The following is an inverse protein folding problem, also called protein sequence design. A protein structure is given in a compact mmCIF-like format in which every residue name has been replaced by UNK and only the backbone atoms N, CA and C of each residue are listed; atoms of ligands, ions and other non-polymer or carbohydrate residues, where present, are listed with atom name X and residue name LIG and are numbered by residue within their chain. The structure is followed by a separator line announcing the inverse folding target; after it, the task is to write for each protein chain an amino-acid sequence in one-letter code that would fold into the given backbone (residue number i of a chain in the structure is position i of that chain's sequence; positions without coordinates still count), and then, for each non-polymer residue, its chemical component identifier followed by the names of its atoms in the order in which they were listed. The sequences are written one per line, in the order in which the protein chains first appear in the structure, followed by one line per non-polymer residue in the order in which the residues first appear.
data_IF_804871805069
#
_entry.id   IF_804871805069
#
_cell.length_a   1.000
_cell.length_b   1.000
_cell.length_c   1.000
_cell.angle_alpha   90.00
_cell.angle_beta   90.00
_cell.angle_gamma   90.00
#
_symmetry.space_group_name_H-M   'P 1'
#
loop_
_entity.id
_entity.type
_entity.pdbx_description
1 polymer ?
#
# COMPACT_ATOMS: atom_id res chain seq x y z
N UNK A 1 -47.55 28.40 -62.80
CA UNK A 1 -46.48 28.01 -62.95
C UNK A 1 -45.95 28.42 -62.46
N UNK A 2 -44.39 27.84 -61.96
CA UNK A 2 -43.78 27.98 -60.59
C UNK A 2 -42.61 28.54 -60.47
N UNK A 3 -42.15 28.55 -58.94
CA UNK A 3 -40.66 28.61 -58.50
C UNK A 3 -40.58 29.46 -57.28
N UNK A 4 -40.65 29.14 -56.36
CA UNK A 4 -40.28 28.70 -55.17
C UNK A 4 -38.61 28.92 -54.64
N UNK A 5 -38.37 30.06 -53.45
CA UNK A 5 -37.71 30.14 -52.53
C UNK A 5 -37.89 28.95 -51.60
N UNK A 6 -37.01 28.45 -50.84
CA UNK A 6 -37.14 27.87 -49.97
C UNK A 6 -36.06 28.02 -49.26
N UNK A 7 -36.20 28.82 -48.11
CA UNK A 7 -34.89 29.05 -46.72
C UNK A 7 -35.54 28.14 -45.67
N UNK A 8 -34.99 27.21 -45.45
CA UNK A 8 -34.84 25.98 -44.11
C UNK A 8 -34.55 27.24 -43.08
N UNK A 9 -35.81 27.47 -42.04
CA UNK A 9 -35.05 27.28 -40.89
C UNK A 9 -35.50 26.39 -39.31
N UNK A 10 -34.64 25.54 -39.25
CA UNK A 10 -34.40 24.49 -37.99
C UNK A 10 -34.54 25.20 -37.20
N UNK A 11 -36.21 25.21 -36.29
CA UNK A 11 -36.36 25.50 -34.62
C UNK A 11 -35.92 24.23 -34.24
N UNK A 12 -34.99 24.21 -33.25
CA UNK A 12 -34.77 23.32 -32.30
C UNK A 12 -35.73 23.26 -31.10
N UNK A 13 -36.66 22.92 -30.54
CA UNK A 13 -37.38 22.35 -29.69
C UNK A 13 -36.89 21.77 -28.38
N UNK A 14 -36.80 22.44 -27.51
CA UNK A 14 -36.07 22.06 -26.17
C UNK A 14 -37.69 21.04 -25.72
N UNK A 15 -37.45 19.83 -25.19
CA UNK A 15 -38.08 18.79 -24.39
C UNK A 15 -37.74 18.61 -23.42
N UNK A 16 -37.73 19.44 -22.59
CA UNK A 16 -37.56 19.05 -21.01
C UNK A 16 -38.30 17.78 -20.53
N UNK A 17 -38.20 16.84 -20.49
CA UNK A 17 -39.29 15.17 -19.19
C UNK A 17 -38.62 15.89 -17.75
N UNK A 18 -39.59 16.33 -16.99
CA UNK A 18 -39.57 16.40 -15.59
C UNK A 18 -40.34 15.11 -14.82
N UNK A 19 -39.37 14.26 -14.79
CA UNK A 19 -40.29 12.65 -13.93
C UNK A 19 -40.14 13.17 -12.22
N UNK A 20 -41.21 13.60 -11.87
CA UNK A 20 -41.05 14.08 -10.40
C UNK A 20 -40.92 12.63 -9.70
N UNK A 21 -40.27 12.42 -8.75
CA UNK A 21 -40.45 11.22 -7.65
C UNK A 21 -40.45 11.67 -6.36
N UNK A 22 -41.58 11.61 -5.74
CA UNK A 22 -42.53 11.87 -4.18
C UNK A 22 -41.38 11.58 -3.41
N UNK A 23 -40.92 12.29 -2.44
CA UNK A 23 -40.60 11.79 -1.02
C UNK A 23 -41.75 11.38 -0.12
N UNK A 24 -41.61 9.93 -0.19
CA UNK A 24 -41.65 8.85 0.98
C UNK A 24 -40.32 9.34 1.94
N UNK A 25 -40.73 9.71 2.79
CA UNK A 25 -39.59 9.74 4.44
C UNK A 25 -40.41 8.55 5.40
N UNK A 26 -39.65 7.48 5.10
CA UNK A 26 -39.24 6.53 6.49
C UNK A 26 -38.52 6.68 7.18
N UNK A 27 -38.54 7.10 8.22
CA UNK A 27 -37.03 6.91 8.62
C UNK A 27 -37.29 5.46 9.72
N UNK A 28 -35.67 4.59 9.37
CA UNK A 28 -35.11 3.90 9.83
C UNK A 28 -33.62 3.95 9.72
N UNK A 29 -33.15 4.44 10.98
CA UNK A 29 -31.73 4.68 11.44
C UNK A 29 -31.48 3.30 10.56
N UNK A 30 -30.86 2.87 10.18
CA UNK A 30 -29.78 1.60 9.71
C UNK A 30 -28.44 2.02 9.69
N UNK A 31 -27.29 1.84 10.81
CA UNK A 31 -26.10 1.80 10.69
C UNK A 31 -25.10 0.97 9.47
N UNK A 32 -25.09 1.33 8.42
CA UNK A 32 -24.51 0.21 7.77
C UNK A 32 -22.85 0.61 8.04
N UNK A 33 -22.57 -0.28 8.87
CA UNK A 33 -20.57 -0.39 8.63
C UNK A 33 -20.53 -1.02 7.13
N UNK A 34 -20.16 -0.43 6.21
CA UNK A 34 -19.61 -1.12 4.98
C UNK A 34 -18.30 -2.26 5.12
N UNK A 35 -19.14 -3.18 4.90
CA UNK A 35 -18.09 -4.52 4.96
C UNK A 35 -17.08 -4.35 3.33
N UNK A 36 -16.15 -4.25 3.61
CA UNK A 36 -15.50 -4.44 2.49
C UNK A 36 -16.06 -5.97 1.80
N UNK A 37 -15.75 -5.50 0.31
CA UNK A 37 -15.68 -6.68 -0.75
C UNK A 37 -14.68 -6.99 -1.49
N UNK A 38 -13.67 -7.81 -0.64
CA UNK A 38 -12.43 -7.98 -0.92
C UNK A 38 -12.26 -9.79 -1.95
N UNK A 39 -12.16 -8.59 -3.22
CA UNK A 39 -11.69 -9.99 -4.36
C UNK A 39 -10.21 -10.06 -4.34
N UNK A 40 -9.62 -10.02 -3.28
CA UNK A 40 -8.26 -10.64 -3.26
C UNK A 40 -8.82 -12.39 -3.12
N UNK A 41 -8.32 -12.98 -3.96
CA UNK A 41 -8.65 -14.40 -3.69
C UNK A 41 -8.30 -14.85 -2.22
N UNK A 42 -10.04 -14.81 -1.50
CA UNK A 42 -9.26 -15.33 -0.03
C UNK A 42 -9.26 -16.40 -0.21
N UNK A 43 -7.80 -16.96 -0.21
CA UNK A 43 -8.44 -18.45 0.13
C UNK A 43 -8.10 -18.99 1.47
N UNK A 44 -9.73 -19.06 1.40
CA UNK A 44 -10.35 -19.79 2.87
C UNK A 44 -9.94 -20.54 2.76
N UNK A 45 -8.83 -20.88 4.11
CA UNK A 45 -8.59 -21.35 4.77
C UNK A 45 -9.88 -22.04 5.74
N UNK A 46 -10.52 -22.83 4.99
CA UNK A 46 -11.48 -23.69 5.82
C UNK A 46 -10.83 -24.93 6.21
N UNK A 47 -10.25 -24.65 7.59
CA UNK A 47 -9.98 -26.04 8.22
C UNK A 47 -10.01 -25.86 9.57
N UNK A 48 -11.05 -27.00 10.41
CA UNK A 48 -10.61 -27.19 11.33
C UNK A 48 -9.26 -27.72 12.05
N UNK A 49 -8.61 -27.25 12.77
CA UNK A 49 -7.69 -27.96 12.99
C UNK A 49 -7.86 -28.54 13.94
N UNK A 50 -8.00 -30.20 13.84
CA UNK A 50 -7.62 -31.09 14.29
C UNK A 50 -6.14 -31.37 15.41
N UNK A 51 -6.62 -30.54 16.60
CA UNK A 51 -4.98 -30.97 17.59
C UNK A 51 -4.26 -31.93 17.07
N UNK A 52 -2.97 -32.13 17.02
CA UNK A 52 -2.17 -32.97 17.00
C UNK A 52 -2.97 -34.45 16.27
N UNK A 53 -3.19 -34.76 15.01
CA UNK A 53 -3.28 -36.53 14.81
C UNK A 53 -2.14 -37.27 15.28
N UNK A 54 -2.40 -38.08 16.12
CA UNK A 54 -1.87 -38.97 16.74
C UNK A 54 -1.39 -40.26 15.98
N UNK A 55 -1.01 -39.58 14.78
CA UNK A 55 -0.28 -40.76 14.32
C UNK A 55 0.83 -41.08 14.42
N UNK A 56 1.65 -41.71 14.86
CA UNK A 56 3.22 -42.05 15.02
C UNK A 56 3.47 -42.51 13.62
N UNK A 57 3.46 -40.78 12.90
CA UNK A 57 4.47 -40.66 11.59
C UNK A 57 5.52 -40.20 11.71
N UNK A 58 6.50 -40.31 11.96
CA UNK A 58 7.79 -39.75 12.03
C UNK A 58 8.15 -39.10 10.76
N UNK A 59 8.09 -37.69 10.24
CA UNK A 59 8.15 -37.38 9.27
C UNK A 59 9.78 -37.86 8.43
N UNK A 60 9.51 -38.50 7.59
CA UNK A 60 10.73 -38.78 6.75
C UNK A 60 11.42 -37.53 6.33
N UNK A 61 12.09 -37.03 7.24
CA UNK A 61 13.17 -36.11 6.78
C UNK A 61 13.94 -36.29 5.84
N UNK A 62 14.17 -37.50 5.58
CA UNK A 62 15.33 -38.02 4.62
C UNK A 62 14.87 -38.30 3.21
N UNK A 63 13.57 -38.88 3.07
CA UNK A 63 12.59 -39.10 2.25
C UNK A 63 12.29 -38.03 1.34
N UNK A 64 12.10 -36.32 2.45
CA UNK A 64 11.58 -35.14 1.90
C UNK A 64 12.35 -34.47 1.65
N UNK A 65 13.58 -34.12 2.26
CA UNK A 65 14.60 -33.08 1.85
C UNK A 65 16.19 -33.86 2.26
N UNK A 66 15.97 -34.91 1.62
CA UNK A 66 17.67 -35.77 1.44
C UNK A 66 18.08 -35.44 2.81
N UNK A 67 17.59 -35.19 4.22
CA UNK A 67 18.75 -34.83 5.82
C UNK A 67 18.20 -36.10 6.59
N UNK A 68 19.40 -36.62 6.84
CA UNK A 68 19.36 -37.38 8.16
C UNK A 68 19.40 -36.86 9.35
N UNK A 69 18.40 -36.56 10.08
CA UNK A 69 18.02 -35.83 11.53
C UNK A 69 19.01 -36.59 12.53
N UNK A 70 19.20 -37.92 12.53
CA UNK A 70 20.20 -38.72 13.60
C UNK A 70 21.43 -38.75 13.61
N UNK A 71 22.09 -37.77 12.45
CA UNK A 71 23.42 -36.80 12.56
C UNK A 71 23.43 -35.77 13.61
N UNK A 72 22.55 -35.38 13.53
CA UNK A 72 22.34 -34.17 14.24
C UNK A 72 21.88 -34.46 16.18
N UNK A 73 21.21 -35.52 16.28
CA UNK A 73 20.61 -35.61 17.50
C UNK A 73 20.10 -37.22 17.50
N UNK A 74 20.23 -38.05 18.40
CA UNK A 74 20.06 -39.10 18.39
C UNK A 74 18.83 -39.65 18.71
N UNK A 75 17.87 -40.45 18.94
CA UNK A 75 16.55 -40.28 19.93
C UNK A 75 17.19 -40.72 21.32
N UNK A 76 18.03 -41.36 21.62
CA UNK A 76 18.55 -41.39 23.28
C UNK A 76 18.55 -39.65 23.69
N UNK A 77 19.29 -38.87 23.13
CA UNK A 77 19.55 -37.49 23.20
C UNK A 77 18.66 -37.04 23.48
N UNK A 78 17.27 -36.78 22.86
CA UNK A 78 16.49 -36.41 22.37
C UNK A 78 15.11 -36.65 23.66
N UNK A 79 14.89 -37.75 23.90
CA UNK A 79 14.39 -38.47 25.22
C UNK A 79 14.85 -37.71 26.09
N UNK A 80 16.36 -37.60 26.56
CA UNK A 80 16.84 -37.11 27.68
C UNK A 80 16.95 -35.61 27.74
N UNK A 81 16.88 -34.44 26.87
CA UNK A 81 16.31 -33.17 27.14
C UNK A 81 15.06 -32.96 27.48
N UNK A 82 14.02 -34.07 26.51
CA UNK A 82 12.59 -33.90 26.77
C UNK A 82 12.23 -34.63 28.04
N UNK A 83 12.35 -35.33 28.98
CA UNK A 83 12.92 -35.58 30.14
C UNK A 83 13.13 -34.78 31.29
N UNK A 84 14.44 -33.73 30.67
CA UNK A 84 14.89 -32.73 31.50
C UNK A 84 14.25 -31.35 31.73
N UNK A 85 12.94 -31.23 30.88
CA UNK A 85 12.30 -30.56 30.68
C UNK A 85 13.10 -28.78 30.26
N UNK A 86 13.68 -29.27 29.28
CA UNK A 86 14.69 -28.47 28.79
C UNK A 86 14.06 -27.11 27.98
N UNK A 87 13.99 -25.76 28.27
CA UNK A 87 13.23 -24.32 27.36
C UNK A 87 13.53 -24.66 25.90
N UNK A 88 12.94 -24.46 25.25
CA UNK A 88 13.07 -24.22 23.79
C UNK A 88 14.04 -23.65 23.56
N UNK A 89 14.27 -22.47 24.33
CA UNK A 89 15.72 -21.81 24.32
C UNK A 89 16.99 -22.13 24.03
N UNK A 90 17.31 -22.81 25.46
CA UNK A 90 18.02 -23.77 25.84
C UNK A 90 18.38 -24.83 24.63
N UNK A 91 17.71 -25.52 23.59
CA UNK A 91 17.84 -26.14 22.61
C UNK A 91 18.08 -25.79 21.72
N UNK A 92 17.60 -24.59 21.40
CA UNK A 92 17.68 -23.69 20.35
C UNK A 92 19.61 -23.02 20.11
N UNK A 93 20.11 -22.64 21.27
CA UNK A 93 21.19 -22.14 21.45
C UNK A 93 22.10 -22.96 21.38
N UNK A 94 21.69 -24.45 21.92
CA UNK A 94 22.60 -25.50 22.06
C UNK A 94 23.06 -26.06 20.55
N UNK A 95 22.23 -26.23 19.52
CA UNK A 95 22.48 -26.39 18.21
C UNK A 95 22.70 -25.08 17.64
N UNK A 96 23.36 -24.19 18.45
CA UNK A 96 24.38 -22.96 17.75
C UNK A 96 23.04 -22.37 16.40
N UNK A 97 22.05 -22.53 16.50
CA UNK A 97 21.12 -21.76 15.37
C UNK A 97 21.29 -20.29 15.56
N UNK A 98 21.84 -19.56 16.84
CA UNK A 98 21.47 -18.28 16.63
C UNK A 98 22.76 -17.44 15.94
N UNK A 99 23.66 -18.64 15.19
CA UNK A 99 24.61 -17.92 14.54
C UNK A 99 24.56 -18.80 12.90
N UNK A 100 23.26 -19.16 12.79
CA UNK A 100 22.98 -19.43 10.93
C UNK A 100 22.42 -17.91 10.38
N UNK A 101 23.60 -17.46 9.13
CA UNK A 101 22.99 -16.33 8.57
C UNK A 101 21.82 -15.70 8.26
N UNK A 102 21.05 -15.07 8.10
CA UNK A 102 19.69 -14.95 7.62
C UNK A 102 19.59 -15.17 6.38
N UNK A 103 19.43 -15.26 5.55
CA UNK A 103 19.36 -15.27 4.14
C UNK A 103 19.53 -17.05 3.27
N UNK A 104 18.89 -17.46 2.94
CA UNK A 104 18.52 -19.25 2.22
C UNK A 104 18.66 -20.26 3.62
N UNK A 105 17.49 -20.05 4.98
CA UNK A 105 16.63 -21.24 4.76
C UNK A 105 17.41 -22.05 6.48
N UNK A 106 17.48 -21.48 7.45
CA UNK A 106 17.44 -21.68 8.64
C UNK A 106 16.40 -23.17 9.30
N UNK A 107 15.05 -22.87 8.48
CA UNK A 107 14.31 -23.86 8.34
C UNK A 107 14.58 -24.54 7.29
N UNK A 108 15.48 -25.20 6.61
CA UNK A 108 16.09 -26.23 6.02
C UNK A 108 17.06 -26.91 6.63
N UNK A 109 17.78 -25.70 7.46
CA UNK A 109 18.97 -26.26 8.11
C UNK A 109 18.58 -28.02 9.34
N UNK A 110 19.39 -28.65 9.07
CA UNK A 110 19.02 -29.71 9.48
C UNK A 110 19.00 -29.92 10.95
N UNK A 111 19.52 -28.99 11.49
CA UNK A 111 19.27 -28.67 13.23
C UNK A 111 18.05 -27.89 13.75
N UNK A 112 17.81 -26.89 13.06
CA UNK A 112 16.36 -26.35 13.11
C UNK A 112 15.16 -27.19 12.72
N UNK A 113 15.74 -28.43 11.74
CA UNK A 113 14.15 -29.28 11.69
C UNK A 113 14.26 -30.05 12.66
N UNK A 114 15.56 -30.59 13.65
CA UNK A 114 15.79 -31.45 14.79
C UNK A 114 15.34 -30.64 16.28
N UNK A 115 15.28 -29.41 16.09
CA UNK A 115 14.49 -28.43 17.03
C UNK A 115 13.13 -27.92 16.71
N UNK A 116 12.61 -28.04 15.84
CA UNK A 116 11.24 -27.83 15.21
C UNK A 116 10.08 -29.27 15.95
N UNK A 117 11.42 -30.93 15.24
CA UNK A 117 10.56 -31.69 15.74
C UNK A 117 10.47 -31.92 17.38
N UNK A 118 11.53 -31.43 17.80
CA UNK A 118 11.89 -30.99 19.75
C UNK A 118 10.45 -30.20 20.28
N UNK A 119 9.86 -29.50 19.69
CA UNK A 119 9.48 -28.47 20.01
C UNK A 119 7.90 -28.65 19.62
N UNK A 120 7.27 -29.67 18.39
CA UNK A 120 6.19 -30.18 18.19
C UNK A 120 6.31 -31.51 19.33
N UNK A 121 7.42 -32.19 19.91
CA UNK A 121 6.80 -33.26 20.69
C UNK A 121 7.28 -32.81 21.94
N UNK A 122 7.06 -31.67 22.43
CA UNK A 122 7.07 -31.28 23.85
C UNK A 122 5.82 -30.29 24.31
N UNK A 123 5.68 -29.71 23.12
CA UNK A 123 4.15 -29.17 23.17
C UNK A 123 2.74 -30.40 23.35
N UNK A 124 2.98 -31.47 22.47
CA UNK A 124 2.42 -32.23 22.45
C UNK A 124 1.94 -33.16 23.95
N UNK A 125 2.56 -33.15 24.84
CA UNK A 125 2.21 -33.34 26.34
C UNK A 125 0.97 -31.44 26.95
N UNK A 126 0.20 -32.16 27.39
CA UNK A 126 -0.67 -30.60 27.97
C UNK A 126 -0.20 -30.08 28.89
N UNK A 127 0.48 -31.19 29.45
CA UNK A 127 1.25 -30.87 30.89
C UNK A 127 2.27 -29.93 30.47
N UNK A 128 2.82 -29.76 29.95
CA UNK A 128 3.91 -29.23 29.47
C UNK A 128 3.68 -27.65 29.36
N UNK A 129 4.52 -26.48 30.10
CA UNK A 129 4.04 -25.15 29.14
C UNK A 129 4.52 -24.88 28.21
N UNK A 130 3.81 -24.46 26.74
CA UNK A 130 4.16 -24.39 25.44
C UNK A 130 5.34 -23.67 25.04
N UNK A 131 5.93 -24.09 24.57
CA UNK A 131 7.59 -23.46 23.88
C UNK A 131 6.76 -22.76 22.63
N UNK A 132 7.16 -21.32 22.48
CA UNK A 132 6.56 -20.86 21.58
C UNK A 132 7.69 -20.43 20.41
N UNK A 133 7.92 -21.22 19.52
CA UNK A 133 8.73 -21.25 18.51
C UNK A 133 9.05 -19.97 17.86
N UNK A 134 7.89 -19.01 17.50
CA UNK A 134 8.44 -17.41 16.86
C UNK A 134 8.69 -16.77 18.16
N UNK A 135 8.99 -16.73 19.31
CA UNK A 135 8.69 -16.07 20.32
C UNK A 135 11.00 -16.44 21.13
N UNK A 136 10.53 -18.12 20.89
CA UNK A 136 12.40 -17.73 20.70
C UNK A 136 12.89 -17.08 19.48
N UNK A 137 13.02 -17.46 18.08
CA UNK A 137 13.06 -16.49 16.70
C UNK A 137 12.98 -15.31 17.21
N UNK A 138 12.33 -14.15 17.94
CA UNK A 138 12.19 -13.11 17.91
C UNK A 138 12.92 -12.45 18.87
N UNK A 139 14.22 -13.12 19.49
CA UNK A 139 15.04 -13.43 20.34
C UNK A 139 16.18 -13.10 19.69
N UNK A 140 16.45 -13.66 18.88
CA UNK A 140 17.48 -13.79 18.03
C UNK A 140 17.48 -13.02 16.67
N UNK A 141 16.40 -12.71 15.71
CA UNK A 141 15.94 -11.93 14.80
C UNK A 141 15.76 -11.05 14.81
N UNK A 142 16.10 -10.03 14.32
CA UNK A 142 15.09 -8.24 14.33
C UNK A 142 13.48 -8.62 13.65
N UNK A 143 12.63 -7.92 13.92
CA UNK A 143 11.15 -9.09 13.42
C UNK A 143 11.09 -8.53 11.89
N UNK A 144 11.86 -7.34 11.25
CA UNK A 144 11.99 -7.18 9.82
C UNK A 144 11.98 -8.34 9.27
N UNK A 145 13.43 -8.54 9.82
CA UNK A 145 14.25 -9.94 9.05
C UNK A 145 13.63 -11.51 9.32
N UNK A 146 13.04 -11.40 10.28
CA UNK A 146 12.33 -12.55 10.69
C UNK A 146 11.14 -12.78 10.41
N UNK A 147 10.18 -11.89 9.33
CA UNK A 147 9.14 -11.92 8.65
C UNK A 147 9.34 -11.68 7.66
N UNK A 148 10.22 -11.15 6.93
CA UNK A 148 10.79 -11.78 5.48
C UNK A 148 11.26 -13.33 5.42
N UNK A 149 12.07 -13.74 6.69
CA UNK A 149 11.93 -15.21 6.14
C UNK A 149 11.22 -15.94 6.26
N UNK A 150 10.36 -15.60 7.21
CA UNK A 150 9.06 -16.51 7.38
C UNK A 150 8.63 -16.11 6.30
N UNK A 151 7.90 -15.19 5.44
CA UNK A 151 7.24 -15.33 4.09
C UNK A 151 8.13 -16.03 2.79
N UNK A 152 9.52 -15.95 3.07
CA UNK A 152 10.28 -16.78 1.78
C UNK A 152 9.57 -18.21 2.04
N UNK A 153 9.99 -18.77 3.31
CA UNK A 153 9.40 -19.92 4.27
C UNK A 153 8.30 -20.77 3.61
N UNK A 154 7.20 -19.83 3.43
CA UNK A 154 6.00 -20.10 3.49
C UNK A 154 5.10 -20.32 1.90
N UNK A 155 6.46 -19.38 0.55
CA UNK A 155 6.50 -20.02 -0.70
C UNK A 155 7.69 -20.51 -1.20
N UNK A 156 8.04 -21.62 -0.23
CA UNK A 156 8.94 -22.39 -0.46
C UNK A 156 8.28 -23.38 -1.69
N UNK A 157 9.16 -24.06 -2.53
CA UNK A 157 8.70 -25.31 -3.22
C UNK A 157 9.01 -26.14 -2.42
N UNK A 158 9.74 -26.55 -1.44
CA UNK A 158 9.68 -27.57 0.11
C UNK A 158 8.22 -27.83 0.61
N UNK A 159 7.73 -28.99 0.49
CA UNK A 159 6.48 -28.77 1.37
C UNK A 159 6.91 -28.83 2.81
N UNK A 160 7.87 -29.54 3.82
CA UNK A 160 7.87 -29.21 5.29
C UNK A 160 8.47 -27.81 5.22
N UNK A 161 9.43 -27.03 4.43
CA UNK A 161 10.01 -25.48 4.85
C UNK A 161 8.34 -24.52 4.61
N UNK A 162 7.53 -24.68 3.16
CA UNK A 162 6.27 -24.07 2.73
C UNK A 162 5.59 -24.25 4.50
N UNK A 163 5.48 -25.49 5.04
CA UNK A 163 4.49 -26.17 6.19
C UNK A 163 4.91 -25.13 7.57
N UNK A 164 6.24 -25.18 7.89
CA UNK A 164 6.86 -24.19 8.76
C UNK A 164 7.07 -23.06 8.64
N UNK A 165 6.67 -22.47 7.65
CA UNK A 165 6.18 -20.95 6.98
C UNK A 165 5.41 -20.46 7.58
N UNK A 166 4.45 -21.32 7.13
CA UNK A 166 2.71 -21.08 7.12
C UNK A 166 2.34 -21.19 8.65
N UNK A 167 2.88 -21.79 9.56
CA UNK A 167 2.92 -21.82 11.11
C UNK A 167 3.47 -20.79 11.64
N UNK A 168 4.88 -20.42 11.01
CA UNK A 168 5.21 -19.53 11.70
C UNK A 168 4.50 -18.34 11.53
N UNK A 169 4.24 -17.75 10.43
CA UNK A 169 3.10 -16.53 10.30
C UNK A 169 1.98 -16.65 11.07
N UNK A 170 1.04 -17.33 11.39
CA UNK A 170 0.30 -17.79 12.23
C UNK A 170 0.80 -17.32 13.58
N UNK A 171 1.73 -18.28 14.49
CA UNK A 171 2.25 -18.03 15.26
C UNK A 171 3.08 -16.25 15.47
N UNK A 172 3.39 -15.69 14.24
CA UNK A 172 3.89 -14.44 14.43
C UNK A 172 2.88 -13.31 15.00
N UNK A 173 1.31 -13.78 14.39
CA UNK A 173 0.02 -12.90 14.43
C UNK A 173 -0.18 -13.12 15.85
N UNK A 174 -0.19 -14.27 16.61
CA UNK A 174 -0.62 -14.39 17.70
C UNK A 174 0.57 -13.91 18.81
N UNK A 175 1.75 -13.73 18.28
CA UNK A 175 2.39 -13.31 19.58
C UNK A 175 2.51 -11.83 19.81
N UNK A 176 2.21 -10.99 18.36
CA UNK A 176 1.75 -9.44 18.21
C UNK A 176 0.46 -9.19 19.22
N UNK A 177 -0.48 -10.51 18.69
CA UNK A 177 -1.54 -10.51 19.54
C UNK A 177 -1.29 -10.46 21.21
N UNK A 178 -0.08 -11.74 21.72
CA UNK A 178 -0.39 -11.82 23.16
C UNK A 178 0.52 -10.44 23.85
N UNK A 179 1.64 -10.00 22.73
CA UNK A 179 2.25 -8.53 23.59
C UNK A 179 1.46 -7.48 23.35
N UNK A 180 -0.04 -7.39 23.09
CA UNK A 180 -0.71 -6.35 22.50
C UNK A 180 -0.14 -5.25 21.98
N UNK A 181 0.38 -5.49 21.19
CA UNK A 181 0.98 -4.49 20.16
C UNK A 181 0.11 -4.20 19.82
N UNK A 182 0.12 -2.10 19.01
CA UNK A 182 -0.92 -1.49 18.01
C UNK A 182 -0.09 -2.06 16.94
N UNK A 183 -0.69 -1.73 15.73
CA UNK A 183 -0.47 -2.16 14.16
C UNK A 183 0.66 -1.30 13.62
N UNK A 184 0.44 -0.06 14.26
CA UNK A 184 1.45 0.94 13.85
C UNK A 184 2.66 0.74 14.65
N UNK A 185 3.08 -0.19 15.85
CA UNK A 185 4.22 -0.12 16.74
C UNK A 185 4.34 -1.28 15.71
N UNK A 186 4.05 -2.25 15.17
CA UNK A 186 4.07 -3.43 14.68
C UNK A 186 4.64 -2.66 12.86
N UNK A 187 3.93 -2.28 12.34
CA UNK A 187 4.50 -1.07 11.30
C UNK A 187 6.08 -0.46 11.35
N UNK A 188 6.12 -0.11 12.75
CA UNK A 188 7.64 0.50 12.82
C UNK A 188 8.50 -0.79 13.27
N UNK A 189 8.03 -2.06 13.97
CA UNK A 189 9.07 -2.61 14.30
C UNK A 189 9.88 -3.73 13.05
N UNK A 190 8.53 -3.40 11.61
CA UNK A 190 8.63 -4.66 10.54
C UNK A 190 9.80 -3.68 10.11
N UNK A 191 10.39 -2.32 10.22
CA UNK A 191 11.22 -1.35 9.56
C UNK A 191 10.04 -1.14 8.63
N UNK A 192 9.24 -1.36 7.85
CA UNK A 192 8.65 -0.81 6.85
C UNK A 192 8.71 0.52 6.44
N UNK A 193 9.35 1.34 7.23
CA UNK A 193 9.27 2.71 7.36
C UNK A 193 10.61 3.13 6.05
N UNK A 194 11.50 2.10 6.28
CA UNK A 194 12.44 2.69 5.69
C UNK A 194 13.02 2.78 3.79
N UNK A 195 11.43 2.09 3.39
CA UNK A 195 11.50 1.73 1.87
C UNK A 195 10.06 1.96 1.42
N UNK A 196 9.54 3.25 1.19
CA UNK A 196 8.25 3.66 0.35
C UNK A 196 8.01 2.97 -0.66
N UNK A 197 8.76 2.98 -1.49
CA UNK A 197 8.33 2.63 -2.65
C UNK A 197 7.94 1.07 -3.06
N UNK A 198 8.66 0.00 -2.25
CA UNK A 198 8.83 -1.02 -2.17
C UNK A 198 7.83 -1.52 -0.57
N UNK A 199 6.84 -0.63 0.07
CA UNK A 199 6.03 -0.86 1.02
C UNK A 199 4.97 -1.63 0.94
N UNK A 200 3.72 -1.32 -0.53
CA UNK A 200 2.69 -1.86 -0.93
C UNK A 200 3.20 -3.16 -1.91
N UNK A 201 4.66 -3.48 -2.58
CA UNK A 201 4.78 -4.60 -2.91
C UNK A 201 5.54 -6.14 -1.84
N UNK A 202 5.81 -5.00 -0.68
CA UNK A 202 6.83 -5.78 0.76
C UNK A 202 5.19 -6.94 0.94
N UNK A 203 6.10 -8.38 0.97
CA UNK A 203 5.36 -9.42 1.55
C UNK A 203 5.12 -9.02 3.55
N UNK A 204 5.72 -8.29 4.10
CA UNK A 204 5.41 -8.00 5.63
C UNK A 204 4.02 -7.13 5.38
N UNK A 205 3.75 -6.12 4.40
CA UNK A 205 2.97 -5.39 4.68
C UNK A 205 1.19 -6.02 4.02
N UNK A 206 1.36 -7.72 3.37
CA UNK A 206 0.40 -8.27 3.45
C UNK A 206 -0.23 -9.04 5.11
N UNK A 207 1.46 -8.79 5.72
CA UNK A 207 1.23 -9.75 7.37
C UNK A 207 0.93 -8.53 8.20
N UNK A 208 1.36 -7.34 8.32
CA UNK A 208 0.64 -6.57 8.77
C UNK A 208 -0.88 -5.76 8.25
N UNK A 209 -0.74 -6.59 7.14
CA UNK A 209 -2.60 -5.97 7.56
C UNK A 209 -3.27 -7.54 7.43
N UNK A 210 -2.85 -8.58 7.62
CA UNK A 210 -3.64 -9.90 8.64
C UNK A 210 -4.02 -9.46 9.76
N UNK A 211 -2.96 -8.87 10.35
CA UNK A 211 -2.49 -8.28 11.88
C UNK A 211 -3.90 -7.30 12.16
N UNK A 212 -3.96 -6.37 11.21
CA UNK A 212 -4.43 -5.33 11.73
C UNK A 212 -6.34 -5.86 11.73
N UNK A 213 -6.15 -6.74 10.64
CA UNK A 213 -7.82 -6.95 10.50
C UNK A 213 -8.05 -7.81 12.06
N UNK A 214 -7.09 -8.71 12.26
CA UNK A 214 -7.00 -9.41 13.74
C UNK A 214 -7.06 -8.35 14.90
N UNK A 215 -6.55 -7.41 14.80
CA UNK A 215 -6.31 -6.66 16.03
C UNK A 215 -7.76 -5.35 15.80
N UNK A 216 -8.82 -5.14 14.40
CA UNK A 216 -9.57 -4.57 14.74
C UNK A 216 -10.85 -5.65 15.43
N UNK A 217 -10.91 -7.02 14.90
CA UNK A 217 -11.72 -7.50 15.20
C UNK A 217 -11.52 -7.96 17.17
N UNK A 218 -10.50 -8.29 17.51
CA UNK A 218 -10.74 -8.34 18.94
C UNK A 218 -10.43 -7.39 19.55
N UNK A 219 -10.38 -5.85 19.13
CA UNK A 219 -10.68 -4.97 19.98
C UNK A 219 -12.02 -3.94 19.76
N UNK A 220 -12.70 -4.76 18.20
CA UNK A 220 -13.90 -4.21 18.17
C UNK A 220 -13.91 -2.71 17.55
N UNK A 221 -12.73 -2.49 16.61
CA UNK A 221 -12.21 -1.32 16.38
C UNK A 221 -12.72 -1.43 14.39
N UNK A 222 -12.57 -0.40 13.96
CA UNK A 222 -12.44 -0.03 12.73
C UNK A 222 -11.05 0.59 11.79
N UNK A 223 -10.37 0.46 12.49
CA UNK A 223 -9.12 0.75 12.22
C UNK A 223 -8.50 1.11 11.00
N UNK A 224 -8.36 1.41 9.95
CA UNK A 224 -7.42 1.46 8.53
C UNK A 224 -6.55 1.36 8.41
N UNK A 225 -6.03 0.93 6.91
CA UNK A 225 -4.46 0.57 6.86
C UNK A 225 -3.90 2.04 6.99
N UNK A 226 -4.36 3.15 6.20
CA UNK A 226 -4.05 4.11 6.19
C UNK A 226 -4.12 5.10 7.45
N UNK A 227 -4.56 4.74 8.44
CA UNK A 227 -4.73 5.45 10.06
C UNK A 227 -3.35 5.12 10.05
N UNK A 228 -3.17 3.36 9.99
CA UNK A 228 -1.89 2.69 11.13
C UNK A 228 -0.43 3.42 9.85
N UNK A 229 -0.75 3.71 8.93
CA UNK A 229 0.32 4.28 8.04
C UNK A 229 0.31 5.40 8.34
N UNK A 230 -0.46 6.80 8.84
CA UNK A 230 -0.50 7.93 9.53
C UNK A 230 0.16 8.20 11.07
N UNK A 231 -0.08 6.79 11.85
CA UNK A 231 0.90 7.19 12.62
C UNK A 231 2.13 6.90 12.86
N UNK A 232 2.43 5.98 11.75
CA UNK A 232 3.95 5.32 11.33
C UNK A 232 4.38 6.48 10.66
N UNK A 233 4.07 7.12 9.85
CA UNK A 233 4.87 8.16 9.06
C UNK A 233 4.09 9.34 9.15
N UNK A 234 5.13 10.38 8.61
CA UNK A 234 4.36 11.52 8.17
C UNK A 234 3.53 11.80 7.25
N UNK A 235 2.81 12.62 7.29
CA UNK A 235 1.52 12.97 5.95
C UNK A 235 2.16 12.93 4.64
N UNK A 236 2.97 13.84 4.42
CA UNK A 236 3.57 13.82 3.16
C UNK A 236 4.45 12.96 2.65
N UNK A 237 5.23 11.86 3.45
CA UNK A 237 5.72 10.76 3.32
C UNK A 237 4.70 9.56 2.80
N UNK A 238 3.50 9.64 3.43
CA UNK A 238 2.41 8.74 3.30
C UNK A 238 1.64 8.83 2.05
N UNK A 239 1.46 10.52 1.33
CA UNK A 239 0.83 10.32 0.32
C UNK A 239 1.36 10.21 -0.88
N UNK A 240 3.27 10.90 -0.25
CA UNK A 240 3.82 10.64 -1.66
C UNK A 240 4.06 8.90 -2.30
N UNK A 241 4.24 8.10 -1.25
CA UNK A 241 4.05 6.54 -1.57
C UNK A 241 3.10 6.15 -2.24
N UNK A 242 1.81 6.62 -1.75
CA UNK A 242 1.00 6.29 -2.09
C UNK A 242 0.21 6.70 -3.64
N UNK A 243 0.66 7.91 -3.94
CA UNK A 243 0.86 8.18 -5.34
C UNK A 243 1.89 7.95 -6.09
N UNK A 244 3.18 7.71 -5.50
CA UNK A 244 4.21 7.09 -6.35
C UNK A 244 3.43 5.74 -6.60
N UNK A 245 3.00 4.57 -5.93
CA UNK A 245 2.89 3.93 -5.96
C UNK A 245 1.43 3.29 -7.30
N UNK A 246 0.36 4.36 -7.29
CA UNK A 246 -0.65 4.74 -8.32
C UNK A 246 0.17 4.73 -9.52
N UNK A 247 0.99 5.72 -9.78
CA UNK A 247 1.94 5.91 -11.02
C UNK A 247 2.50 4.79 -11.91
N UNK A 248 3.22 3.83 -10.62
CA UNK A 248 4.35 3.06 -11.19
C UNK A 248 4.50 1.82 -10.50
N UNK A 249 3.58 1.21 -10.21
CA UNK A 249 3.28 -0.39 -9.71
C UNK A 249 3.23 -0.61 -11.16
N UNK A 250 3.67 -1.90 -11.23
CA UNK A 250 3.91 -2.75 -12.21
C UNK A 250 3.17 -3.82 -12.27
N UNK A 251 2.30 -4.00 -11.51
CA UNK A 251 0.57 -4.82 -11.84
C UNK A 251 -0.53 -4.14 -11.15
N UNK A 252 -1.62 -4.41 -11.86
CA UNK A 252 -2.82 -3.70 -11.53
C UNK A 252 -3.26 -3.97 -10.29
N UNK A 253 -3.20 -5.02 -9.20
CA UNK A 253 -3.33 -5.40 -8.03
C UNK A 253 -2.82 -4.62 -7.03
N UNK A 254 -1.36 -4.08 -7.25
CA UNK A 254 -0.63 -3.26 -6.49
C UNK A 254 -1.38 -1.64 -6.55
N UNK A 255 -1.74 -1.41 -7.98
CA UNK A 255 -1.98 -0.03 -8.46
C UNK A 255 -3.63 -0.27 -7.88
N UNK A 256 -4.18 -0.83 -7.61
CA UNK A 256 -5.69 -0.83 -6.92
C UNK A 256 -5.62 -0.68 -5.76
N UNK A 257 -5.00 -1.42 -4.97
CA UNK A 257 -4.45 -1.29 -3.94
C UNK A 257 -4.32 -0.12 -3.12
N UNK A 258 -3.13 0.74 -3.82
CA UNK A 258 -2.17 1.65 -3.82
C UNK A 258 -3.66 3.00 -4.18
N UNK A 259 -4.75 2.92 -5.10
CA UNK A 259 -5.76 3.24 -5.17
C UNK A 259 -6.96 3.85 -4.06
N UNK A 260 -6.68 2.33 -3.57
CA UNK A 260 -7.87 2.33 -2.74
C UNK A 260 -7.49 3.02 -1.45
N UNK A 261 -5.81 2.85 -1.29
CA UNK A 261 -5.22 3.75 0.26
C UNK A 261 -5.52 4.90 -0.06
N UNK A 262 -5.15 5.37 -1.18
CA UNK A 262 -5.28 6.87 -1.31
C UNK A 262 -6.43 6.95 -1.26
N UNK A 263 -7.77 6.92 -1.96
CA UNK A 263 -9.23 7.05 -1.57
C UNK A 263 -9.24 7.19 0.63
N UNK A 264 -8.91 6.11 0.56
CA UNK A 264 -8.66 6.52 1.96
C UNK A 264 -8.43 7.32 3.18
N UNK A 265 -7.13 7.70 2.63
CA UNK A 265 -6.48 8.54 2.52
C UNK A 265 -7.15 10.03 2.34
N UNK A 266 -7.79 10.73 1.73
CA UNK A 266 -8.62 11.76 1.09
C UNK A 266 -10.10 11.80 2.03
N UNK A 267 -10.42 10.16 2.09
CA UNK A 267 -11.91 10.71 3.38
C UNK A 267 -11.33 10.51 4.22
N UNK A 268 -10.00 10.33 5.22
CA UNK A 268 -9.59 10.60 6.32
C UNK A 268 -9.57 11.93 6.84
N UNK A 269 -8.62 12.76 5.31
CA UNK A 269 -8.49 14.19 5.34
C UNK A 269 -10.10 15.47 5.37
N UNK A 270 -10.76 14.86 4.44
CA UNK A 270 -11.86 15.23 4.59
C UNK A 270 -13.03 15.22 6.04
N UNK A 271 -12.52 13.74 6.21
CA UNK A 271 -12.61 13.87 7.78
C UNK A 271 -13.01 14.38 9.05
N UNK A 272 -11.09 14.90 9.02
CA UNK A 272 -10.28 16.16 9.62
C UNK A 272 -10.65 17.37 9.38
N UNK A 273 -11.92 17.31 8.13
CA UNK A 273 -11.98 18.79 8.11
C UNK A 273 -10.68 19.83 7.14
N UNK A 274 -9.44 18.99 6.99
CA UNK A 274 -8.54 19.31 6.11
C UNK A 274 -9.22 20.03 4.48
N UNK A 275 -8.48 21.40 4.32
CA UNK A 275 -8.73 21.71 3.26
C UNK A 275 -7.85 22.06 2.27
N UNK A 276 -7.82 22.05 1.04
CA UNK A 276 -6.75 22.65 0.14
C UNK A 276 -5.98 22.96 0.62
N UNK A 277 -5.98 24.20 1.27
CA UNK A 277 -4.28 24.84 1.24
C UNK A 277 -3.95 24.32 2.86
N UNK A 278 -4.64 23.84 3.05
CA UNK A 278 -4.03 23.16 4.79
C UNK A 278 -3.35 21.57 4.26
N UNK A 279 -3.95 20.44 3.43
CA UNK A 279 -3.07 20.22 2.60
C UNK A 279 -2.16 20.00 2.14
N UNK A 280 -2.02 21.55 1.42
CA UNK A 280 -0.70 21.31 0.56
C UNK A 280 0.86 22.21 1.51
N UNK A 281 0.10 22.70 2.53
CA UNK A 281 0.97 22.68 3.78
C UNK A 281 1.60 21.50 4.31
N UNK A 282 0.87 20.79 4.64
CA UNK A 282 0.94 19.71 5.24
C UNK A 282 1.41 18.53 4.55
N UNK A 283 1.55 18.59 3.29
CA UNK A 283 2.32 17.73 1.81
C UNK A 283 3.67 18.26 1.63
N UNK A 284 4.27 19.87 2.34
CA UNK A 284 5.48 20.17 2.17
C UNK A 284 5.15 21.15 0.91
N UNK A 285 4.17 21.45 0.12
CA UNK A 285 4.10 21.76 -1.27
C UNK A 285 4.73 23.59 -1.21
N UNK A 286 4.39 23.46 -0.01
CA UNK A 286 4.71 25.59 -0.10
C UNK A 286 5.88 25.38 0.13
N UNK A 287 7.37 24.51 0.78
CA UNK A 287 8.47 24.49 0.57
C UNK A 287 9.61 25.28 -0.43
N UNK A 288 10.21 25.99 -0.43
CA UNK A 288 11.28 26.57 -1.38
C UNK A 288 12.07 25.56 -2.06
N UNK A 289 11.91 25.24 -3.47
CA UNK A 289 12.92 24.27 -3.96
C UNK A 289 11.71 23.07 -4.34
N UNK A 290 10.91 22.80 -3.89
CA UNK A 290 9.83 21.66 -4.32
C UNK A 290 9.08 22.27 -5.78
N UNK A 291 9.46 20.76 -6.41
CA UNK A 291 9.34 21.17 -8.16
C UNK A 291 7.83 20.36 -8.02
N UNK A 292 7.30 20.18 -9.32
CA UNK A 292 6.24 19.89 -9.74
C UNK A 292 6.39 18.23 -10.22
N UNK A 293 7.52 17.86 -10.16
CA UNK A 293 7.97 16.33 -9.91
C UNK A 293 7.89 15.41 -8.64
N UNK A 294 7.13 16.27 -7.88
CA UNK A 294 7.12 15.92 -6.49
C UNK A 294 5.51 15.47 -6.45
N UNK A 295 5.49 14.38 -6.41
CA UNK A 295 3.98 13.35 -6.52
C UNK A 295 3.06 13.69 -6.06
N UNK A 296 3.21 14.61 -4.33
CA UNK A 296 2.28 15.33 -4.03
C UNK A 296 1.55 16.00 -4.28
N UNK A 297 1.71 16.81 -5.06
CA UNK A 297 0.92 17.69 -6.19
C UNK A 297 -0.24 17.16 -6.95
N UNK A 298 0.19 15.86 -7.12
CA UNK A 298 -1.05 14.99 -8.09
C UNK A 298 -2.21 14.58 -6.80
N UNK A 299 -1.63 14.10 -5.69
CA UNK A 299 -2.40 13.86 -4.87
C UNK A 299 -2.94 15.04 -4.15
N UNK A 300 -2.57 16.09 -3.95
CA UNK A 300 -3.23 17.21 -3.45
C UNK A 300 -4.50 17.98 -4.42
N UNK A 301 -3.88 18.05 -5.96
CA UNK A 301 -5.11 18.32 -6.71
C UNK A 301 -6.22 17.17 -6.61
N UNK A 302 -6.01 15.98 -6.86
CA UNK A 302 -6.83 15.16 -6.77
C UNK A 302 -7.84 14.92 -5.57
N UNK A 303 -7.55 15.59 -4.39
CA UNK A 303 -7.96 15.62 -3.53
C UNK A 303 -8.81 16.58 -3.64
N UNK A 304 -8.25 18.14 -4.20
CA UNK A 304 -9.16 19.17 -4.21
C UNK A 304 -10.36 18.92 -5.14
N UNK A 305 -10.11 18.61 -6.14
CA UNK A 305 -10.88 18.03 -7.24
C UNK A 305 -12.31 17.38 -6.90
N UNK A 306 -11.53 16.17 -6.11
CA UNK A 306 -12.70 15.11 -5.15
C UNK A 306 -13.51 15.85 -4.52
N UNK A 307 -13.02 17.04 -3.76
CA UNK A 307 -13.51 17.11 -2.92
C UNK A 307 -14.43 18.93 -3.12
N UNK A 308 -14.26 19.42 -4.15
CA UNK A 308 -14.66 20.89 -4.49
C UNK A 308 -16.01 20.53 -5.98
N UNK A 309 -15.22 19.00 -6.71
CA UNK A 309 -16.04 19.30 -8.04
C UNK A 309 -15.55 20.11 -8.63
N UNK A 310 -14.17 20.87 -8.82
CA UNK A 310 -13.65 21.76 -9.43
C UNK A 310 -11.89 21.90 -9.96
N UNK A 311 -12.24 20.60 -10.95
CA UNK A 311 -11.29 20.69 -11.71
C UNK A 311 -10.16 22.11 -12.18
N UNK A 312 -10.50 22.89 -12.45
CA UNK A 312 -9.61 23.98 -12.30
C UNK A 312 -9.36 24.74 -11.27
N UNK A 313 -9.17 24.37 -10.19
CA UNK A 313 -9.33 25.06 -8.80
C UNK A 313 -8.13 24.47 -8.45
N UNK A 314 -7.55 23.26 -8.62
CA UNK A 314 -5.90 23.21 -8.47
C UNK A 314 -4.37 24.10 -9.11
N UNK A 315 -5.10 24.37 -10.56
CA UNK A 315 -4.74 25.35 -11.70
C UNK A 315 -4.71 26.89 -10.97
N UNK A 316 -5.71 27.04 -10.57
CA UNK A 316 -5.92 28.55 -9.99
C UNK A 316 -5.51 28.83 -8.89
N UNK A 317 -5.18 27.54 -7.57
CA UNK A 317 -4.87 27.59 -6.57
C UNK A 317 -2.91 27.81 -6.50
N UNK A 318 -2.32 27.41 -7.71
CA UNK A 318 -1.09 27.68 -8.13
C UNK A 318 -1.14 28.51 -8.62
N UNK A 319 -1.71 28.95 -9.66
CA UNK A 319 -1.68 30.22 -10.32
C UNK A 319 -1.38 31.60 -9.16
N UNK A 320 -2.46 31.84 -8.43
CA UNK A 320 -3.03 32.76 -7.24
C UNK A 320 -1.18 32.25 -6.46
N UNK A 321 -0.74 31.82 -6.21
CA UNK A 321 0.34 30.94 -5.52
C UNK A 321 1.93 31.76 -6.28
N UNK A 322 1.85 31.07 -7.12
CA UNK A 322 2.99 31.20 -7.95
C UNK A 322 3.46 32.28 -8.81
N UNK A 323 2.34 33.20 -9.44
CA UNK A 323 1.97 33.74 -10.55
C UNK A 323 2.45 33.33 -11.40
N UNK A 324 2.14 33.73 -12.86
CA UNK A 324 2.12 33.75 -14.20
C UNK A 324 3.45 32.76 -14.49
N UNK A 325 4.66 33.77 -14.41
CA UNK A 325 5.90 33.59 -14.89
C UNK A 325 6.56 32.14 -13.91
N UNK A 326 6.80 32.46 -12.75
CA UNK A 326 7.25 31.14 -11.97
C UNK A 326 6.28 29.70 -12.14
N UNK A 327 5.06 29.86 -12.57
CA UNK A 327 4.14 28.76 -12.56
C UNK A 327 4.41 28.08 -14.01
N UNK A 328 4.42 29.12 -15.09
CA UNK A 328 4.64 28.52 -16.45
C UNK A 328 6.49 27.82 -16.19
N UNK A 329 7.36 27.99 -15.66
CA UNK A 329 8.28 27.72 -15.45
C UNK A 329 8.58 26.51 -15.32
N UNK A 330 7.36 26.30 -13.72
CA UNK A 330 7.40 25.24 -13.17
C UNK A 330 6.71 23.87 -14.11
N UNK A 331 5.94 24.31 -15.06
CA UNK A 331 5.21 23.71 -16.06
C UNK A 331 6.44 23.26 -17.57
N UNK A 332 7.59 23.74 -17.42
CA UNK A 332 8.58 23.33 -17.87
C UNK A 332 8.84 21.89 -18.00
N UNK A 333 7.97 20.47 -17.67
CA UNK A 333 8.71 19.58 -17.23
C UNK A 333 8.63 19.08 -18.41
N UNK A 334 9.60 17.84 -18.84
CA UNK A 334 9.75 16.81 -19.69
C UNK A 334 8.47 15.57 -19.37
N UNK A 335 7.65 16.01 -20.14
CA UNK A 335 6.36 14.75 -20.61
C UNK A 335 6.96 13.48 -20.37
N UNK A 336 7.66 12.86 -20.71
CA UNK A 336 8.16 11.55 -21.01
C UNK A 336 8.95 10.90 -19.39
N UNK A 337 10.15 12.47 -18.57
CA UNK A 337 10.04 12.17 -17.38
C UNK A 337 8.69 11.93 -15.81
N UNK A 338 7.86 12.39 -16.43
CA UNK A 338 6.55 12.27 -15.73
C UNK A 338 5.84 11.11 -15.39
N UNK A 339 6.52 10.23 -15.99
CA UNK A 339 5.76 8.53 -15.69
C UNK A 339 4.26 8.26 -16.03
N UNK A 340 3.75 9.34 -16.73
CA UNK A 340 2.43 9.41 -17.09
C UNK A 340 1.13 9.98 -16.49
N UNK A 341 2.02 11.11 -15.44
CA UNK A 341 1.06 11.44 -14.60
C UNK A 341 0.62 12.60 -15.56
N UNK A 342 -0.94 12.18 -15.57
CA UNK A 342 -1.67 13.57 -16.30
C UNK A 342 -1.51 15.12 -15.45
N UNK A 343 -1.28 14.89 -14.53
CA UNK A 343 -1.44 16.00 -13.58
C UNK A 343 -0.41 17.25 -14.42
N UNK A 344 0.90 16.84 -14.69
CA UNK A 344 1.28 18.53 -15.65
C UNK A 344 0.69 18.37 -16.75
N UNK A 345 0.07 17.42 -17.14
CA UNK A 345 -0.39 17.86 -18.78
C UNK A 345 -1.96 18.52 -18.45
N UNK A 346 -2.27 18.24 -17.22
CA UNK A 346 -3.80 18.96 -17.27
C UNK A 346 -3.59 20.57 -16.88
N UNK A 347 -2.18 20.80 -16.09
CA UNK A 347 -1.70 22.30 -15.58
C UNK A 347 -1.04 23.11 -16.98
N UNK A 348 -0.48 22.48 -17.63
CA UNK A 348 0.05 22.98 -19.27
C UNK A 348 -1.56 23.60 -19.92
N UNK A 349 -2.39 22.34 -19.62
CA UNK A 349 -3.50 22.58 -20.53
C UNK A 349 -4.29 23.94 -20.39
N UNK A 350 -4.55 24.12 -18.65
CA UNK A 350 -5.23 24.83 -18.35
C UNK A 350 -4.40 26.52 -18.40
N UNK A 351 -3.12 26.09 -17.94
CA UNK A 351 -2.03 27.38 -18.14
C UNK A 351 -2.86 27.90 -20.04
N UNK A 352 -2.66 26.99 -21.02
CA UNK A 352 -2.92 27.20 -22.67
C UNK A 352 -4.20 28.27 -22.17
N UNK A 353 -5.51 27.52 -21.63
CA UNK A 353 -6.74 28.45 -21.74
C UNK A 353 -6.52 29.56 -21.01
N UNK A 354 -5.94 29.63 -20.10
CA UNK A 354 -5.59 31.13 -19.08
C UNK A 354 -5.39 31.77 -19.97
N UNK A 355 -3.98 31.79 -20.78
CA UNK A 355 -3.39 32.54 -21.71
C UNK A 355 -4.21 33.13 -22.93
N UNK A 356 -5.33 32.41 -23.34
CA UNK A 356 -5.96 32.63 -24.55
C UNK A 356 -7.02 33.86 -23.56
N UNK A 357 -7.75 33.07 -22.52
CA UNK A 357 -8.60 34.31 -21.94
C UNK A 357 -8.39 35.50 -21.54
N UNK A 358 -6.87 35.85 -21.74
CA UNK A 358 -5.90 37.18 -21.50
C UNK A 358 -5.42 37.63 -22.46
N UNK A 359 -5.43 36.71 -23.54
CA UNK A 359 -5.42 37.01 -25.12
C UNK A 359 -3.63 37.83 -25.08
N UNK A 360 -3.32 36.66 -24.07
CA UNK A 360 -1.18 36.71 -24.50
C UNK A 360 -1.08 36.70 -25.85
N UNK A 361 -0.02 37.73 -25.87
CA UNK A 361 0.96 37.71 -26.67
C UNK A 361 1.73 36.62 -27.31
N UNK A 362 1.68 35.73 -28.72
CA UNK A 362 2.34 34.61 -28.77
C UNK A 362 3.68 34.41 -28.04
N UNK A 363 4.31 35.71 -28.57
CA UNK A 363 5.75 36.18 -28.79
C UNK A 363 6.43 36.47 -26.80
N UNK A 364 5.25 36.95 -26.27
CA UNK A 364 5.46 36.90 -24.67
C UNK A 364 5.49 35.62 -23.89
N UNK A 365 4.72 34.94 -24.51
CA UNK A 365 4.72 33.22 -23.98
C UNK A 365 5.79 32.60 -24.00
N UNK A 366 6.23 33.08 -25.68
CA UNK A 366 7.31 32.11 -25.84
C UNK A 366 8.71 32.60 -24.96
N UNK A 367 8.90 34.11 -24.76
CA UNK A 367 9.73 35.21 -23.34
C UNK A 367 9.55 33.70 -22.27
N UNK A 368 8.32 34.14 -21.95
CA UNK A 368 8.06 33.34 -20.55
C UNK A 368 8.65 31.71 -20.91
N UNK A 369 8.49 31.10 -21.34
CA UNK A 369 8.30 29.64 -21.45
C UNK A 369 10.16 29.38 -22.04
N UNK A 370 10.76 30.57 -21.85
CA UNK A 370 12.54 30.37 -23.15
C UNK A 370 12.61 29.20 -23.77
N UNK A 371 13.94 29.15 -24.38
CA UNK A 371 14.55 28.25 -25.42
C UNK A 371 14.38 27.05 -25.22
N UNK A 372 14.20 25.90 -24.15
CA UNK A 372 14.41 24.54 -24.07
C UNK A 372 13.74 23.88 -24.59
N UNK A 373 13.74 22.78 -24.80
CA UNK A 373 13.29 21.60 -25.50
C UNK A 373 11.65 21.95 -25.67
N UNK A 374 11.64 21.41 -23.69
CA UNK A 374 10.20 21.88 -23.27
C UNK A 374 9.49 22.72 -23.62
N UNK A 375 10.28 23.90 -23.19
CA UNK A 375 9.45 25.11 -23.33
C UNK A 375 8.93 25.46 -24.78
N UNK A 376 9.90 25.25 -25.98
CA UNK A 376 9.17 25.37 -27.47
C UNK A 376 7.95 24.92 -27.77
N UNK A 377 8.10 23.51 -26.97
CA UNK A 377 7.18 22.74 -27.48
C UNK A 377 5.85 23.07 -26.69
N UNK A 378 6.25 24.06 -25.41
CA UNK A 378 4.35 24.29 -25.33
C UNK A 378 4.14 25.41 -25.73
N UNK A 379 4.65 26.92 -26.24
CA UNK A 379 4.76 27.88 -26.67
C UNK A 379 4.67 27.27 -28.10
N UNK A 380 4.97 26.19 -29.15
CA UNK A 380 4.18 26.10 -29.92
C UNK A 380 2.67 25.42 -30.04
N UNK A 381 2.87 24.43 -28.93
CA UNK A 381 0.72 24.36 -28.58
C UNK A 381 0.14 25.56 -28.33
N UNK A 382 0.73 26.43 -27.79
CA UNK A 382 -0.10 27.74 -26.96
C UNK A 382 -0.32 28.16 -29.08
N UNK A 383 0.51 28.51 -29.49
CA UNK A 383 0.56 28.96 -30.97
C UNK A 383 -0.44 28.80 -31.46
N UNK A 384 -0.63 27.63 -31.78
CA UNK A 384 -1.92 26.67 -32.74
C UNK A 384 -2.65 27.09 -31.85
N UNK A 385 -3.34 26.72 -30.81
CA UNK A 385 -4.47 27.08 -29.85
C UNK A 385 -5.32 28.84 -29.98
N UNK A 386 -3.73 29.06 -29.99
CA UNK A 386 -4.23 30.96 -30.50
C UNK A 386 -4.52 31.41 -31.37
N UNK A 387 -4.20 30.98 -32.51
CA UNK A 387 -4.70 31.08 -34.24
C UNK A 387 -5.81 30.17 -34.44
N UNK A 388 -6.11 29.20 -33.76
CA UNK A 388 -7.86 28.69 -33.65
C UNK A 388 -8.73 29.25 -33.18
N UNK A 389 -8.51 29.74 -32.13
CA UNK A 389 -9.13 30.65 -31.41
C UNK A 389 -9.39 32.26 -31.86
N UNK A 390 -8.83 32.16 -32.80
CA UNK A 390 -8.73 33.85 -32.79
C UNK A 390 -8.27 34.36 -34.36
N UNK A 391 -7.60 33.31 -34.88
CA UNK A 391 -7.49 33.88 -36.15
C UNK A 391 -8.00 33.34 -37.42
#
# INVERSE_FOLDING_TARGET
MPRRCVVLVAAATLLATSTVFSLSTDTTATTHSFAQPHNFAAQRFLRTYTPYSNEERGIDFKSILGVDLKNVWTQQKLSHYLKKGKNGDDVFEKLKLQNVKAGKTIFENPKFLAWEQYVAKYNANPLNEEISMIATLSKHFDDDVLTKMIDAASKSSVAETKRIGATLQEQQILFWRSKKLAPDRVLKQLKLANDVDDLLTSPTFLTLSRYLDDYNAQNKMSLSMTEVLRRGFDEDDVAKMLQQAVLNAKDAKTKDLAVKLQNQQFDIWKKLGWNGDEIFTKLGLNQRGVTLENPNFAAWAKYVEKTTGNEKLPFNTLWKRYGEQTLATMLIADRKKLGGNDFVTSMQSHLIEKWLTMIRDPDDVAKILGTSFQGKILTASYRWNFKSAFG
#
